data_IF_108458661298
#
_entry.id   IF_108458661298
#
_cell.length_a   1.000
_cell.length_b   1.000
_cell.length_c   1.000
_cell.angle_alpha   90.00
_cell.angle_beta   90.00
_cell.angle_gamma   90.00
#
_symmetry.space_group_name_H-M   'P 1'
#
loop_
_entity.id
_entity.type
_entity.pdbx_description
1 polymer ?
#
# COMPACT_ATOMS: atom_id res chain seq x y z
N UNK A 1 20.65 -18.31 15.98
CA UNK A 1 20.42 -17.02 16.45
C UNK A 1 19.67 -15.84 17.39
N UNK A 2 18.46 -16.65 17.77
CA UNK A 2 17.70 -16.09 19.07
C UNK A 2 18.83 -16.03 20.06
N UNK A 3 19.66 -16.93 20.22
CA UNK A 3 20.68 -16.98 21.47
C UNK A 3 21.55 -16.51 20.95
N UNK A 4 21.98 -15.71 19.70
CA UNK A 4 23.11 -14.82 19.99
C UNK A 4 22.69 -13.14 20.03
N UNK A 5 21.31 -13.34 20.36
CA UNK A 5 20.96 -11.86 20.41
C UNK A 5 20.68 -10.90 19.33
N UNK A 6 19.64 -11.85 18.27
CA UNK A 6 19.87 -11.36 17.02
C UNK A 6 18.43 -11.03 16.66
N UNK A 7 17.52 -10.01 16.28
CA UNK A 7 16.37 -9.79 16.58
C UNK A 7 15.74 -10.25 15.39
N UNK A 8 14.88 -11.53 15.29
CA UNK A 8 14.13 -12.07 13.79
C UNK A 8 13.14 -11.08 13.93
N UNK A 9 12.64 -10.62 13.03
CA UNK A 9 11.26 -10.04 12.42
C UNK A 9 10.36 -10.67 11.39
N UNK A 10 11.44 -11.75 10.92
CA UNK A 10 10.52 -12.12 9.84
C UNK A 10 10.58 -13.29 9.72
N UNK A 11 9.53 -14.54 8.79
CA UNK A 11 10.48 -15.48 7.95
C UNK A 11 9.54 -15.55 6.91
N UNK A 12 10.14 -15.94 5.71
CA UNK A 12 9.76 -16.27 4.59
C UNK A 12 10.51 -18.27 4.29
N UNK A 13 9.09 -18.93 4.30
CA UNK A 13 9.59 -20.53 3.90
C UNK A 13 9.45 -20.46 2.49
N UNK A 14 9.03 -19.75 1.32
CA UNK A 14 9.09 -19.77 -0.09
C UNK A 14 10.44 -19.33 -0.19
N UNK A 15 11.23 -18.20 0.09
CA UNK A 15 12.43 -18.21 -0.47
C UNK A 15 13.45 -18.36 0.63
N UNK A 16 13.33 -18.72 1.76
CA UNK A 16 14.16 -19.33 2.88
C UNK A 16 15.04 -18.81 3.57
N UNK A 17 14.01 -17.58 3.47
CA UNK A 17 15.14 -16.28 4.26
C UNK A 17 14.56 -15.64 5.74
N UNK A 18 14.92 -15.08 6.17
CA UNK A 18 15.08 -14.52 7.26
C UNK A 18 15.08 -12.82 7.57
N UNK A 19 13.97 -12.06 8.21
CA UNK A 19 14.68 -10.54 8.25
C UNK A 19 14.97 -10.56 9.41
N UNK A 20 15.66 -9.79 9.41
CA UNK A 20 16.31 -10.05 10.87
C UNK A 20 16.34 -7.99 11.38
N UNK A 21 16.25 -7.76 12.31
CA UNK A 21 16.49 -5.81 12.46
C UNK A 21 18.33 -6.42 13.34
N UNK A 22 18.78 -5.06 12.52
CA UNK A 22 20.06 -4.62 13.13
C UNK A 22 19.94 -2.73 13.87
N UNK A 23 20.45 -3.14 14.84
CA UNK A 23 20.94 -1.47 15.39
C UNK A 23 22.17 -0.69 15.29
N UNK A 24 23.44 -1.99 15.41
CA UNK A 24 24.37 -1.28 14.86
C UNK A 24 25.22 -2.28 14.26
N UNK A 25 25.93 -1.65 13.08
CA UNK A 25 26.68 -2.41 12.15
C UNK A 25 27.44 -3.55 12.40
N UNK A 26 28.03 -2.91 13.85
CA UNK A 26 29.21 -4.47 14.58
C UNK A 26 28.26 -5.57 15.18
N UNK A 27 27.18 -5.78 14.62
CA UNK A 27 26.27 -6.82 15.10
C UNK A 27 26.14 -7.59 13.85
N UNK A 28 26.59 -6.77 12.32
CA UNK A 28 26.31 -8.04 11.95
C UNK A 28 27.77 -9.01 11.66
N UNK A 29 28.63 -9.02 12.19
CA UNK A 29 29.57 -9.64 12.21
C UNK A 29 29.46 -10.95 12.89
N UNK A 30 28.26 -11.22 13.59
CA UNK A 30 27.48 -12.07 14.31
C UNK A 30 27.10 -12.70 13.50
N UNK A 31 26.59 -12.49 12.28
CA UNK A 31 26.00 -13.43 11.33
C UNK A 31 27.09 -14.02 10.68
N UNK A 32 28.74 -14.34 10.47
CA UNK A 32 29.57 -14.28 9.82
C UNK A 32 30.48 -15.94 10.77
N UNK A 33 29.45 -15.85 11.87
CA UNK A 33 29.85 -17.31 12.62
C UNK A 33 28.63 -18.31 11.80
N UNK A 34 27.66 -18.49 10.74
CA UNK A 34 26.78 -19.38 10.66
C UNK A 34 26.91 -19.79 9.23
N UNK A 35 27.20 -20.65 9.05
CA UNK A 35 27.62 -21.12 7.39
C UNK A 35 26.42 -21.75 6.82
N UNK A 36 24.95 -21.10 7.48
CA UNK A 36 24.03 -21.60 6.48
C UNK A 36 23.28 -20.25 5.58
N UNK A 37 24.31 -19.18 6.08
CA UNK A 37 23.73 -18.16 5.45
C UNK A 37 24.76 -17.71 4.45
N UNK A 38 24.12 -17.86 3.15
CA UNK A 38 24.48 -17.74 2.38
C UNK A 38 24.91 -16.13 1.42
N UNK A 39 23.30 -15.64 1.61
CA UNK A 39 24.24 -14.17 1.42
C UNK A 39 22.89 -12.99 1.90
N UNK A 40 23.43 -11.98 2.78
CA UNK A 40 22.85 -11.31 3.40
C UNK A 40 22.32 -9.91 2.24
N UNK A 41 20.83 -9.21 2.12
CA UNK A 41 20.74 -8.18 1.48
C UNK A 41 20.46 -7.03 2.72
N UNK A 42 20.94 -5.98 2.38
CA UNK A 42 19.92 -4.51 3.23
C UNK A 42 18.62 -4.53 2.14
N UNK A 43 17.73 -4.80 2.96
CA UNK A 43 16.47 -4.45 2.42
C UNK A 43 15.80 -3.19 2.51
N UNK A 44 16.21 -2.31 3.98
CA UNK A 44 15.55 -1.31 4.39
C UNK A 44 16.25 -0.43 4.86
N UNK A 45 16.21 1.20 5.06
CA UNK A 45 17.05 1.67 5.30
C UNK A 45 15.80 3.14 5.90
N UNK A 46 15.15 2.81 7.01
CA UNK A 46 14.59 3.83 7.54
C UNK A 46 14.70 5.52 6.63
N UNK A 47 14.24 6.34 5.74
CA UNK A 47 14.30 7.22 5.28
C UNK A 47 13.38 8.16 5.70
N UNK A 48 13.51 8.81 6.86
CA UNK A 48 12.91 9.79 7.43
C UNK A 48 12.81 10.86 6.45
N UNK A 49 13.30 11.17 5.25
CA UNK A 49 12.89 11.61 4.01
C UNK A 49 12.03 11.30 2.72
N UNK A 50 11.49 10.44 3.29
CA UNK A 50 10.43 9.83 1.97
C UNK A 50 9.22 10.13 2.57
N UNK A 51 8.71 10.27 3.93
CA UNK A 51 7.80 10.80 4.21
C UNK A 51 7.24 12.74 4.20
N UNK A 52 8.59 12.99 3.94
CA UNK A 52 8.77 14.54 4.02
C UNK A 52 8.59 15.20 1.97
N UNK A 53 8.98 14.40 1.41
CA UNK A 53 8.66 14.11 -0.44
C UNK A 53 7.67 14.15 -0.67
N UNK A 54 6.53 13.09 -0.15
CA UNK A 54 5.65 13.16 -0.67
C UNK A 54 4.14 13.84 0.53
N UNK A 55 4.73 14.15 1.22
CA UNK A 55 3.91 15.76 2.20
C UNK A 55 3.93 16.83 0.76
N UNK A 56 5.17 17.40 1.02
CA UNK A 56 5.71 18.31 0.10
C UNK A 56 5.03 18.13 -1.92
N UNK A 57 4.59 16.81 -1.70
CA UNK A 57 4.40 16.74 -3.52
C UNK A 57 2.73 16.86 -3.39
N UNK A 58 1.89 16.58 -2.72
CA UNK A 58 0.08 16.51 -2.18
C UNK A 58 -0.31 18.12 -1.81
N UNK A 59 0.82 19.00 -1.29
CA UNK A 59 0.29 20.12 -1.27
C UNK A 59 0.09 20.74 -2.02
N UNK A 60 1.06 20.46 -3.36
CA UNK A 60 1.52 21.38 -4.34
C UNK A 60 -0.14 21.29 -5.27
N UNK A 61 -0.74 19.94 -5.41
CA UNK A 61 -1.61 19.39 -6.15
C UNK A 61 -3.07 19.82 -6.22
N UNK A 62 -3.74 19.95 -4.57
CA UNK A 62 -4.49 20.35 -4.22
C UNK A 62 -5.19 21.57 -4.36
N UNK A 63 -4.66 22.36 -5.01
CA UNK A 63 -5.02 23.90 -5.34
C UNK A 63 -5.34 23.92 -6.60
N UNK A 64 -4.95 22.68 -7.54
CA UNK A 64 -5.19 22.71 -9.06
C UNK A 64 -6.47 22.01 -9.62
N UNK A 65 -6.63 21.33 -8.68
CA UNK A 65 -8.02 20.33 -8.65
C UNK A 65 -9.37 20.99 -8.91
N UNK A 66 -9.62 22.00 -9.52
CA UNK A 66 -11.05 22.55 -9.45
C UNK A 66 -11.63 22.93 -11.18
N UNK A 67 -10.93 23.16 -11.91
CA UNK A 67 -11.77 23.67 -13.22
C UNK A 67 -10.89 23.29 -14.29
N UNK A 68 -12.21 22.24 -14.83
CA UNK A 68 -12.05 21.19 -16.66
C UNK A 68 -12.10 19.72 -16.22
N UNK A 69 -11.65 19.03 -15.20
CA UNK A 69 -11.52 17.86 -15.23
C UNK A 69 -12.84 17.49 -15.38
N UNK A 70 -12.87 16.41 -16.63
CA UNK A 70 -13.96 15.41 -17.25
C UNK A 70 -13.58 14.56 -15.99
N UNK A 71 -14.92 13.19 -16.29
CA UNK A 71 -15.16 11.95 -15.74
C UNK A 71 -14.39 11.46 -14.52
N UNK A 72 -13.03 11.57 -14.94
CA UNK A 72 -11.52 11.30 -14.38
C UNK A 72 -11.40 11.92 -13.34
N UNK A 73 -11.79 13.44 -13.53
CA UNK A 73 -10.90 14.38 -12.46
C UNK A 73 -9.56 14.53 -12.03
N UNK A 74 -8.98 14.73 -11.30
CA UNK A 74 -7.86 14.57 -10.89
C UNK A 74 -6.95 12.91 -11.08
N UNK A 75 -7.43 11.93 -11.58
CA UNK A 75 -6.97 10.62 -11.99
C UNK A 75 -6.95 10.86 -13.80
N UNK A 76 -7.51 11.96 -14.53
CA UNK A 76 -7.25 11.78 -15.26
C UNK A 76 -6.21 11.57 -16.27
N UNK A 77 -4.96 12.54 -15.58
CA UNK A 77 -3.36 12.26 -16.44
C UNK A 77 -3.30 10.78 -16.12
N UNK A 78 -3.35 10.25 -14.80
CA UNK A 78 -2.74 8.70 -14.89
C UNK A 78 -3.49 7.82 -15.88
N UNK A 79 -4.81 7.71 -15.69
CA UNK A 79 -5.77 6.95 -16.32
C UNK A 79 -4.98 7.12 -18.14
N UNK A 80 -5.18 8.15 -18.69
CA UNK A 80 -4.50 8.50 -19.56
C UNK A 80 -2.88 7.98 -20.00
N UNK A 81 -2.15 8.07 -19.48
CA UNK A 81 -0.87 7.63 -19.15
C UNK A 81 -0.75 5.88 -19.12
N UNK A 82 -1.19 5.40 -18.54
CA UNK A 82 -1.97 3.91 -19.12
C UNK A 82 -2.38 3.59 -20.09
N UNK A 83 -3.02 4.37 -21.15
CA UNK A 83 -4.49 4.18 -21.57
C UNK A 83 -6.05 3.16 -20.82
N UNK A 84 -6.17 3.74 -20.08
CA UNK A 84 -6.71 3.18 -18.97
C UNK A 84 -8.42 3.65 -19.04
N UNK A 85 -8.70 4.80 -19.63
CA UNK A 85 -9.87 5.17 -20.79
C UNK A 85 -10.54 3.95 -21.48
N UNK A 86 -9.33 3.75 -22.64
CA UNK A 86 -10.22 3.24 -23.07
C UNK A 86 -10.34 1.97 -22.69
N UNK A 87 -9.97 0.94 -21.36
CA UNK A 87 -10.46 -0.06 -20.85
C UNK A 87 -12.05 0.46 -20.34
N UNK A 88 -12.04 1.37 -19.86
CA UNK A 88 -13.29 1.79 -19.26
C UNK A 88 -14.63 2.17 -20.37
N UNK A 89 -13.89 2.90 -21.13
CA UNK A 89 -14.84 3.40 -22.64
C UNK A 89 -15.66 1.36 -22.82
N UNK A 90 -14.74 0.42 -23.37
CA UNK A 90 -15.06 -0.71 -23.38
C UNK A 90 -15.91 -1.51 -22.23
N UNK A 91 -15.71 -1.41 -21.85
CA UNK A 91 -16.44 -1.72 -19.94
C UNK A 91 -15.82 -2.44 -18.90
N UNK A 92 -14.47 -2.38 -18.97
CA UNK A 92 -13.42 -3.11 -18.08
C UNK A 92 -13.04 -2.15 -17.04
N UNK A 93 -14.03 -2.55 -16.41
CA UNK A 93 -13.62 -1.36 -14.92
C UNK A 93 -13.00 -2.28 -13.35
N UNK A 94 -12.62 -3.66 -13.62
CA UNK A 94 -12.74 -4.70 -13.21
C UNK A 94 -13.83 -5.24 -12.45
N UNK A 95 -15.22 -5.20 -12.68
CA UNK A 95 -16.13 -5.89 -12.42
C UNK A 95 -16.10 -7.81 -12.56
N UNK A 96 -16.29 -8.30 -11.54
CA UNK A 96 -15.71 -9.58 -11.00
C UNK A 96 -14.62 -9.59 -10.67
N UNK A 97 -13.76 -9.24 -10.57
CA UNK A 97 -12.55 -9.29 -10.15
C UNK A 97 -12.47 -8.76 -8.99
N UNK A 98 -11.09 -9.89 -8.27
CA UNK A 98 -10.81 -9.60 -6.64
C UNK A 98 -9.46 -9.56 -6.66
N UNK A 99 -9.47 -7.88 -6.04
CA UNK A 99 -8.01 -7.26 -5.82
C UNK A 99 -7.62 -7.54 -4.49
N UNK A 100 -6.38 -7.98 -3.84
CA UNK A 100 -6.18 -7.85 -2.26
C UNK A 100 -4.90 -6.64 -2.52
N UNK A 101 -5.27 -5.77 -1.41
CA UNK A 101 -4.05 -4.97 -1.30
C UNK A 101 -3.52 -4.79 -0.11
N UNK A 102 -2.05 -5.07 0.31
CA UNK A 102 -1.27 -5.37 1.62
C UNK A 102 -0.67 -4.12 1.49
N UNK A 103 -0.84 -3.46 2.66
CA UNK A 103 -0.24 -2.33 2.81
C UNK A 103 -0.19 -2.28 4.39
N UNK A 104 0.51 -1.05 4.93
CA UNK A 104 0.14 -0.93 6.49
C UNK A 104 -0.67 -0.34 7.54
N UNK A 105 -1.78 0.06 6.34
CA UNK A 105 -2.75 0.64 6.99
C UNK A 105 -3.79 1.40 6.68
N UNK A 106 -5.18 1.50 6.56
CA UNK A 106 -6.11 2.71 5.47
C UNK A 106 -6.71 3.01 6.59
N UNK A 107 -6.18 3.93 6.70
CA UNK A 107 -6.83 5.23 8.20
C UNK A 107 -8.04 6.17 7.28
N UNK A 108 -9.04 6.04 7.89
CA UNK A 108 -10.05 6.49 7.22
C UNK A 108 -10.44 6.24 5.83
N UNK A 109 -10.51 5.11 5.03
CA UNK A 109 -10.83 4.56 4.27
C UNK A 109 -12.41 4.35 4.05
N UNK A 110 -13.30 4.14 5.51
CA UNK A 110 -14.22 3.97 5.91
C UNK A 110 -15.29 5.01 5.61
N UNK A 111 -14.29 6.29 5.61
CA UNK A 111 -15.02 7.68 5.70
C UNK A 111 -15.07 8.23 4.52
N UNK A 112 -13.83 8.03 3.59
CA UNK A 112 -13.68 8.95 2.43
C UNK A 112 -14.87 8.62 1.52
N UNK A 113 -15.60 9.57 1.29
CA UNK A 113 -16.85 9.31 0.07
C UNK A 113 -16.78 8.87 -1.48
N UNK A 114 -15.09 9.07 -2.00
CA UNK A 114 -15.07 8.10 -2.84
C UNK A 114 -14.56 6.84 -2.88
N UNK A 115 -14.71 5.89 -1.94
CA UNK A 115 -14.71 5.07 -1.13
C UNK A 115 -15.65 4.29 -0.99
N UNK A 116 -16.75 4.97 -0.57
CA UNK A 116 -17.88 4.47 0.66
C UNK A 116 -18.90 3.40 0.16
N UNK A 117 -18.88 3.43 -1.92
CA UNK A 117 -19.47 2.38 -2.54
C UNK A 117 -18.23 0.88 -2.83
N UNK A 118 -17.04 1.03 -2.59
CA UNK A 118 -16.68 -0.08 -2.86
C UNK A 118 -16.99 -1.21 -2.16
N UNK A 119 -16.89 -2.20 -3.06
CA UNK A 119 -17.07 -3.65 -2.44
C UNK A 119 -16.09 -4.34 -2.00
N UNK A 120 -16.32 -4.45 -0.43
CA UNK A 120 -14.98 -5.08 -0.15
C UNK A 120 -15.67 -6.53 0.40
N UNK A 121 -14.66 -6.93 -0.44
CA UNK A 121 -14.41 -8.57 0.11
C UNK A 121 -14.39 -9.67 1.44
N UNK A 122 -13.39 -8.32 2.07
CA UNK A 122 -12.98 -9.05 3.84
C UNK A 122 -12.23 -7.83 4.02
N UNK A 123 -11.74 -7.67 5.59
CA UNK A 123 -10.34 -7.02 5.83
C UNK A 123 -9.84 -7.96 6.95
N UNK A 124 -8.10 -7.80 7.09
CA UNK A 124 -7.32 -8.28 7.85
C UNK A 124 -6.43 -7.92 8.30
N UNK A 125 -6.00 -8.20 9.42
CA UNK A 125 -4.82 -7.09 10.18
C UNK A 125 -3.49 -8.60 10.48
N UNK A 126 -2.66 -8.32 10.44
CA UNK A 126 -1.56 -9.32 10.49
C UNK A 126 -0.63 -8.98 11.57
N UNK A 127 -0.32 -7.60 11.54
CA UNK A 127 -0.17 -6.64 12.51
C UNK A 127 -0.57 -6.63 13.78
N UNK A 128 -1.99 -6.21 13.97
CA UNK A 128 -2.61 -6.62 15.51
C UNK A 128 -3.94 -7.77 14.83
N UNK A 129 -3.47 -9.23 15.61
CA UNK A 129 -4.58 -10.04 14.70
C UNK A 129 -5.93 -10.01 15.32
N UNK A 130 -5.86 -9.59 16.40
CA UNK A 130 -7.15 -9.27 17.17
C UNK A 130 -8.28 -8.05 17.01
N UNK A 131 -7.35 -6.72 16.09
CA UNK A 131 -8.23 -6.01 15.42
C UNK A 131 -9.21 -6.33 14.86
N UNK A 132 -10.09 -5.58 14.95
CA UNK A 132 -11.00 -5.74 13.57
C UNK A 132 -11.27 -4.14 13.18
N UNK A 133 -9.90 -3.12 13.12
CA UNK A 133 -10.10 -1.96 12.73
C UNK A 133 -8.48 -1.70 12.10
N UNK A 134 -8.94 -1.47 10.77
CA UNK A 134 -7.81 -1.43 10.37
C UNK A 134 -7.49 -0.06 9.24
N UNK A 135 -8.63 0.91 9.88
CA UNK A 135 -8.97 2.31 9.33
C UNK A 135 -8.40 3.48 10.19
N UNK A 136 -7.53 2.76 11.35
CA UNK A 136 -6.95 3.72 12.62
C UNK A 136 -5.63 4.57 12.27
N UNK A 137 -4.54 4.05 11.08
CA UNK A 137 -3.58 4.27 11.34
C UNK A 137 -3.06 3.55 9.96
N UNK A 138 -2.03 4.60 9.17
CA UNK A 138 -1.07 4.36 8.26
C UNK A 138 -2.04 5.20 7.26
N UNK A 139 -2.02 5.91 6.80
CA UNK A 139 -2.32 6.18 5.17
C UNK A 139 -2.14 5.73 3.81
N UNK A 140 -1.06 5.93 3.67
CA UNK A 140 -0.31 4.57 2.52
C UNK A 140 -1.70 3.87 1.92
N UNK A 141 -1.81 2.73 2.42
CA UNK A 141 -2.88 2.26 1.54
C UNK A 141 -4.28 2.47 1.14
N UNK A 142 -4.70 3.65 2.06
CA UNK A 142 -6.05 4.46 1.85
C UNK A 142 -5.51 5.02 0.05
N UNK A 143 -4.45 5.96 -0.05
CA UNK A 143 -3.84 6.70 -1.21
C UNK A 143 -3.76 5.48 -2.30
N UNK A 144 -3.46 4.52 -1.80
CA UNK A 144 -2.95 2.94 -3.00
C UNK A 144 -4.32 2.80 -3.19
N UNK A 145 -5.05 2.00 -2.21
CA UNK A 145 -6.85 1.71 -2.75
C UNK A 145 -7.52 3.05 -3.45
N UNK A 146 -6.89 4.20 -3.14
CA UNK A 146 -7.82 5.45 -4.00
C UNK A 146 -7.69 5.10 -5.48
N UNK A 147 -6.38 4.93 -5.90
CA UNK A 147 -5.83 5.13 -7.26
C UNK A 147 -6.78 4.11 -8.17
N UNK A 148 -7.24 2.72 -7.26
CA UNK A 148 -7.83 2.12 -7.87
C UNK A 148 -9.31 2.04 -8.08
N UNK A 149 -9.66 1.67 -6.92
CA UNK A 149 -11.30 1.64 -6.09
C UNK A 149 -11.85 2.88 -6.05
N UNK A 150 -11.33 4.42 -5.99
CA UNK A 150 -12.48 5.45 -6.08
C UNK A 150 -13.64 5.84 -7.05
N UNK A 151 -14.51 5.98 -6.58
CA UNK A 151 -15.87 6.08 -7.39
C UNK A 151 -16.42 7.45 -6.95
N UNK A 152 -15.64 8.78 -7.36
CA UNK A 152 -16.22 10.24 -7.82
C UNK A 152 -15.94 10.70 -8.38
N UNK A 153 -16.97 10.50 -9.27
CA UNK A 153 -17.32 11.18 -10.83
C UNK A 153 -16.60 12.76 -10.71
N UNK A 154 -16.10 13.49 -11.72
CA UNK A 154 -15.77 14.76 -11.88
C UNK A 154 -14.48 15.13 -10.78
N UNK A 155 -14.51 14.14 -9.79
CA UNK A 155 -13.19 14.66 -8.80
C UNK A 155 -12.55 13.58 -8.73
N UNK A 156 -12.05 12.58 -8.55
CA UNK A 156 -11.27 11.12 -8.86
C UNK A 156 -11.74 9.61 -8.82
N UNK A 157 -11.28 9.42 -9.59
CA UNK A 157 -11.77 8.13 -10.51
C UNK A 157 -10.99 6.68 -10.79
N UNK A 158 -10.55 5.80 -9.86
CA UNK A 158 -9.88 5.05 -9.88
C UNK A 158 -10.08 3.49 -11.45
N UNK A 159 -8.72 3.28 -10.95
CA UNK A 159 -8.86 2.02 -12.46
C UNK A 159 -9.88 0.85 -12.62
N UNK A 160 -10.17 0.73 -11.13
CA UNK A 160 -11.02 -0.62 -11.57
C UNK A 160 -12.16 0.06 -10.45
N UNK A 161 -12.82 0.93 -10.47
CA UNK A 161 -13.69 1.01 -9.44
C UNK A 161 -15.04 0.19 -9.45
N UNK A 162 -15.28 -0.78 -9.95
CA UNK A 162 -15.91 -2.01 -9.98
C UNK A 162 -15.43 -3.13 -9.21
N UNK A 163 -13.93 -3.38 -8.93
CA UNK A 163 -13.99 -4.79 -8.57
C UNK A 163 -14.20 -4.87 -7.24
N UNK A 164 -13.84 -6.30 -6.72
CA UNK A 164 -13.95 -6.43 -5.27
C UNK A 164 -12.57 -5.88 -4.27
N UNK A 165 -12.53 -6.09 -3.08
CA UNK A 165 -11.36 -5.66 -2.34
C UNK A 165 -11.28 -6.65 -1.22
N UNK A 166 -9.88 -6.95 -1.12
CA UNK A 166 -9.31 -7.67 -0.01
C UNK A 166 -8.60 -6.69 1.03
N UNK A 167 -8.74 -6.23 1.65
CA UNK A 167 -7.45 -5.32 2.76
C UNK A 167 -6.73 -5.84 3.49
N UNK A 168 -5.87 -5.49 3.66
CA UNK A 168 -4.71 -6.44 4.49
C UNK A 168 -3.64 -5.58 4.91
N UNK A 169 -3.59 -5.51 6.73
CA UNK A 169 -2.89 -5.02 7.07
C UNK A 169 -1.66 -5.51 7.03
N UNK A 170 -0.13 -5.26 6.32
CA UNK A 170 0.99 -6.41 7.06
C UNK A 170 2.26 -5.93 7.42
N UNK A 171 2.19 -4.34 7.54
CA UNK A 171 3.28 -3.91 7.91
C UNK A 171 2.89 -2.93 8.55
N UNK A 172 4.03 -2.96 9.85
CA UNK A 172 4.02 -1.35 10.95
C UNK A 172 4.93 -0.53 10.39
#
# INVERSE_FOLDING_TARGET
MADAGIEIVGKSKWNNTLLIRIHKEKELRKLDGFDFIRKMMKVFVAPDSVSQRMRSGVRKGLNEWGNGAGFYGAADAQLKAMNGKRLHESGHRGRGMMIAVFDGGFMNADKIPALHDIKLAGIRDFVVPQSKNIFSEMEHGTMVLSTMAAHAPNYYVGVAPEAEYLLVRCED
#
